data_IF_559235414571
#
_entry.id   IF_559235414571
#
_cell.length_a   1.000
_cell.length_b   1.000
_cell.length_c   1.000
_cell.angle_alpha   90.00
_cell.angle_beta   90.00
_cell.angle_gamma   90.00
#
_symmetry.space_group_name_H-M   'P 1'
#
loop_
_entity.id
_entity.type
_entity.pdbx_description
1 polymer ?
#
# COMPACT_ATOMS: atom_id res chain seq x y z
N UNK A 1 45.20 15.30 -36.49
CA UNK A 1 45.34 14.59 -34.93
C UNK A 1 44.44 15.40 -34.06
N UNK A 2 44.03 15.65 -33.48
CA UNK A 2 43.31 16.80 -32.81
C UNK A 2 42.60 16.30 -31.51
N UNK A 3 43.12 15.95 -30.24
CA UNK A 3 42.57 15.94 -29.08
C UNK A 3 41.63 16.60 -28.43
N UNK A 4 40.32 16.93 -28.19
CA UNK A 4 39.26 18.02 -27.76
C UNK A 4 38.94 16.90 -26.12
N UNK A 5 39.86 18.08 -24.97
CA UNK A 5 39.34 17.33 -23.68
C UNK A 5 37.56 17.17 -23.49
N UNK A 6 37.45 16.27 -22.81
CA UNK A 6 36.05 16.21 -21.96
C UNK A 6 36.31 17.07 -20.55
N UNK A 7 35.34 17.80 -20.64
CA UNK A 7 35.06 18.53 -19.68
C UNK A 7 34.08 17.93 -17.86
N UNK A 8 34.69 17.62 -16.99
CA UNK A 8 34.06 17.11 -15.71
C UNK A 8 33.74 18.05 -15.51
N UNK A 9 31.86 18.13 -15.13
CA UNK A 9 31.39 18.66 -14.32
C UNK A 9 31.05 17.83 -12.98
N UNK A 10 31.49 18.43 -11.90
CA UNK A 10 31.62 18.49 -10.48
C UNK A 10 30.33 18.95 -10.10
N UNK A 11 29.28 17.94 -9.94
CA UNK A 11 27.80 18.79 -9.52
C UNK A 11 28.19 18.94 -7.87
N UNK A 12 28.39 19.74 -7.05
CA UNK A 12 28.08 19.69 -5.79
C UNK A 12 27.09 19.44 -4.89
N UNK A 13 26.62 18.54 -4.21
CA UNK A 13 25.73 18.38 -3.84
C UNK A 13 25.18 19.79 -1.90
N UNK A 14 24.78 20.20 -2.09
CA UNK A 14 24.75 21.77 -1.37
C UNK A 14 23.51 20.45 -0.08
N UNK A 15 24.00 19.95 0.96
CA UNK A 15 23.55 19.75 2.35
C UNK A 15 22.83 21.04 3.00
N UNK A 16 21.75 21.09 2.90
CA UNK A 16 20.28 21.77 3.57
C UNK A 16 20.07 21.01 4.62
N UNK A 17 21.14 21.80 5.80
CA UNK A 17 20.32 21.23 7.17
C UNK A 17 19.57 22.08 7.69
N UNK A 18 18.33 21.93 7.91
CA UNK A 18 16.95 22.84 8.12
C UNK A 18 17.01 22.05 9.77
N UNK A 19 17.23 22.87 10.19
CA UNK A 19 17.40 23.20 11.70
C UNK A 19 15.98 23.44 12.65
N UNK A 20 14.90 22.98 12.77
CA UNK A 20 13.87 23.19 13.41
C UNK A 20 13.92 23.36 14.95
N UNK A 21 13.51 24.62 15.24
CA UNK A 21 13.57 25.05 16.75
C UNK A 21 12.42 24.98 16.81
N UNK A 22 12.48 24.16 18.50
CA UNK A 22 11.47 23.35 19.65
C UNK A 22 11.54 24.58 20.65
N UNK A 23 10.10 25.24 20.05
CA UNK A 23 10.26 25.99 21.42
C UNK A 23 9.32 25.06 22.52
N UNK A 24 9.89 25.32 23.41
CA UNK A 24 9.31 24.70 24.87
C UNK A 24 7.96 26.23 25.62
N UNK A 25 7.16 25.86 25.71
CA UNK A 25 6.26 26.44 26.69
C UNK A 25 6.17 25.86 27.84
N UNK A 26 7.11 26.13 29.14
CA UNK A 26 6.45 25.90 30.25
C UNK A 26 5.33 26.68 30.22
N UNK A 27 4.27 26.10 31.06
CA UNK A 27 3.41 27.47 31.72
C UNK A 27 3.01 26.38 33.37
N UNK A 28 3.78 27.45 34.31
CA UNK A 28 3.59 27.05 35.30
C UNK A 28 2.37 27.89 36.12
N UNK A 29 1.76 27.60 36.77
CA UNK A 29 0.40 28.12 37.73
C UNK A 29 -1.03 27.11 37.57
N UNK A 30 -1.23 27.50 38.56
CA UNK A 30 -1.57 27.76 40.13
C UNK A 30 -2.34 26.27 40.92
N UNK A 31 -2.51 25.92 41.85
CA UNK A 31 -2.95 25.30 42.64
C UNK A 31 -4.31 26.00 43.30
N UNK A 32 -5.66 25.37 42.85
CA UNK A 32 -6.47 25.58 43.86
C UNK A 32 -7.49 24.19 44.27
N UNK A 33 -7.44 23.79 45.35
CA UNK A 33 -7.74 22.93 46.32
C UNK A 33 -9.47 23.53 45.96
N UNK A 34 -10.32 23.05 45.51
CA UNK A 34 -11.95 22.55 46.11
C UNK A 34 -12.04 21.18 46.29
N UNK A 35 -11.92 21.02 47.92
CA UNK A 35 -13.10 19.55 48.24
C UNK A 35 -14.74 20.28 48.01
N UNK A 36 -15.17 19.60 47.84
CA UNK A 36 -17.01 19.18 47.26
C UNK A 36 -17.37 17.54 47.94
N UNK A 37 -17.83 17.52 49.01
CA UNK A 37 -18.51 16.57 49.60
C UNK A 37 -19.45 16.09 48.88
N UNK A 38 -19.65 14.62 48.75
CA UNK A 38 -21.30 13.69 48.46
C UNK A 38 -22.08 14.53 48.08
N UNK A 39 -23.23 14.04 46.94
CA UNK A 39 -24.18 13.29 47.50
C UNK A 39 -24.37 12.01 46.49
N UNK A 40 -24.97 10.88 47.25
CA UNK A 40 -25.61 9.60 46.35
C UNK A 40 -26.44 9.84 45.68
N UNK A 41 -26.76 9.86 44.40
CA UNK A 41 -27.93 9.36 43.70
C UNK A 41 -28.01 8.14 42.27
N UNK A 42 -28.32 7.38 42.95
CA UNK A 42 -28.89 5.91 42.26
C UNK A 42 -29.49 6.73 41.36
N UNK A 43 -29.44 6.53 40.00
CA UNK A 43 -30.51 6.82 38.85
C UNK A 43 -29.68 5.47 38.13
N UNK A 44 -30.45 4.43 38.00
CA UNK A 44 -30.75 3.36 36.72
C UNK A 44 -30.86 4.14 35.58
N UNK A 45 -30.13 4.42 34.78
CA UNK A 45 -30.51 4.82 33.28
C UNK A 45 -30.18 3.52 32.48
N UNK A 46 -30.64 2.77 32.02
CA UNK A 46 -30.42 1.69 30.88
C UNK A 46 -30.23 2.67 29.08
N UNK A 47 -28.52 3.14 29.22
CA UNK A 47 -28.13 3.81 28.48
C UNK A 47 -27.50 2.70 27.54
N UNK A 48 -28.36 2.63 26.62
CA UNK A 48 -27.94 2.07 25.30
C UNK A 48 -26.57 2.20 24.71
N UNK A 49 -25.99 1.53 24.70
CA UNK A 49 -24.26 1.69 25.06
C UNK A 49 -23.72 1.58 23.26
N UNK A 50 -23.50 3.09 22.38
CA UNK A 50 -23.86 3.03 20.92
C UNK A 50 -22.31 1.75 20.70
N UNK A 51 -22.35 1.01 20.29
CA UNK A 51 -21.81 -0.39 19.50
C UNK A 51 -20.70 0.59 18.77
N UNK A 52 -19.50 0.60 19.65
CA UNK A 52 -18.10 1.36 18.55
C UNK A 52 -17.90 -0.25 17.76
N UNK A 53 -18.00 0.61 16.81
CA UNK A 53 -17.70 -0.62 15.13
C UNK A 53 -16.48 -0.75 15.24
N UNK A 54 -16.04 -1.43 15.98
CA UNK A 54 -14.69 -2.30 16.04
C UNK A 54 -14.25 -2.19 14.81
N UNK A 55 -13.21 -1.45 14.07
CA UNK A 55 -12.95 -2.16 13.03
C UNK A 55 -11.56 -3.58 13.52
N UNK A 56 -12.22 -4.61 12.93
CA UNK A 56 -11.73 -5.46 12.50
C UNK A 56 -10.78 -5.70 11.91
N UNK A 57 -9.14 -5.70 12.35
CA UNK A 57 -8.23 -5.23 11.01
C UNK A 57 -8.30 -6.39 10.53
N UNK A 58 -8.81 -6.10 9.11
CA UNK A 58 -8.71 -7.18 7.69
C UNK A 58 -7.92 -8.09 7.38
N UNK A 59 -7.69 -9.35 7.74
CA UNK A 59 -6.67 -10.16 7.63
C UNK A 59 -6.74 -10.08 6.33
N UNK A 60 -5.64 -9.70 5.55
CA UNK A 60 -5.22 -9.29 4.53
C UNK A 60 -5.15 -10.61 3.56
N UNK A 61 -6.62 -10.78 3.39
CA UNK A 61 -7.03 -11.64 1.88
C UNK A 61 -5.92 -11.67 1.24
N UNK A 62 -4.97 -13.03 1.28
CA UNK A 62 -4.32 -13.45 0.09
C UNK A 62 -4.97 -13.71 -0.72
N UNK A 63 -4.84 -13.49 -1.99
CA UNK A 63 -5.82 -13.31 -3.99
C UNK A 63 -4.01 -14.29 -4.71
N UNK A 64 -4.67 -14.99 -5.10
CA UNK A 64 -3.86 -15.82 -5.93
C UNK A 64 -4.13 -15.62 -7.84
N UNK A 65 -3.13 -15.57 -8.49
CA UNK A 65 -3.59 -15.58 -9.54
C UNK A 65 -2.49 -16.65 -10.58
N UNK A 66 -2.41 -17.60 -10.77
CA UNK A 66 -1.89 -18.11 -11.71
C UNK A 66 -1.54 -18.07 -13.46
N UNK A 67 -0.34 -17.73 -13.61
CA UNK A 67 0.02 -17.86 -15.08
C UNK A 67 0.66 -19.49 -15.51
N UNK A 68 -0.24 -19.70 -16.68
CA UNK A 68 0.11 -21.13 -17.17
C UNK A 68 -0.54 -20.86 -18.47
N UNK A 69 0.15 -21.78 -19.41
CA UNK A 69 -0.57 -21.73 -20.86
C UNK A 69 -0.90 -20.45 -21.53
N UNK A 70 -0.19 -19.35 -21.25
CA UNK A 70 -0.20 -18.18 -21.52
C UNK A 70 -0.71 -17.29 -21.48
N UNK A 71 -2.11 -17.72 -20.43
CA UNK A 71 -3.13 -17.20 -19.27
C UNK A 71 -2.71 -16.87 -18.28
N UNK A 72 -3.23 -15.70 -17.64
CA UNK A 72 -3.54 -15.26 -16.39
C UNK A 72 -4.67 -16.33 -16.26
N UNK A 73 -4.70 -17.03 -14.20
CA UNK A 73 -6.28 -17.83 -13.94
C UNK A 73 -6.14 -17.48 -13.05
N UNK A 74 -7.58 -17.11 -12.29
CA UNK A 74 -8.20 -16.47 -13.16
C UNK A 74 -7.90 -15.57 -14.07
N UNK A 75 -9.04 -15.10 -14.91
CA UNK A 75 -8.52 -13.95 -15.56
C UNK A 75 -8.81 -12.21 -14.78
N UNK A 76 -10.19 -12.45 -14.33
CA UNK A 76 -10.13 -11.88 -13.19
C UNK A 76 -10.88 -11.87 -11.75
N UNK A 77 -10.05 -11.35 -11.09
CA UNK A 77 -10.76 -11.47 -9.64
C UNK A 77 -11.23 -10.65 -9.01
N UNK A 78 -11.75 -10.49 -7.88
CA UNK A 78 -12.52 -9.43 -7.31
C UNK A 78 -11.92 -9.82 -5.64
N UNK A 79 -11.40 -8.96 -5.32
CA UNK A 79 -10.63 -8.26 -3.68
C UNK A 79 -10.98 -7.42 -2.84
N UNK A 80 -11.21 -7.49 -1.32
CA UNK A 80 -11.38 -6.41 -0.78
C UNK A 80 -10.08 -5.11 -0.62
N UNK A 81 -10.55 -4.35 -0.47
CA UNK A 81 -9.25 -3.16 -0.30
C UNK A 81 -8.16 -3.65 0.70
N UNK A 82 -7.08 -3.53 0.68
CA UNK A 82 -6.15 -3.73 1.40
C UNK A 82 -5.56 -5.32 0.69
N UNK A 83 -5.92 -6.05 -0.31
CA UNK A 83 -5.97 -7.41 -0.33
C UNK A 83 -4.50 -7.06 -1.09
N UNK A 84 -3.39 -8.25 -0.86
CA UNK A 84 -2.29 -8.72 -1.81
C UNK A 84 -2.72 -9.81 -2.53
N UNK A 85 -2.43 -9.09 -4.02
CA UNK A 85 -2.55 -10.31 -4.74
C UNK A 85 -1.35 -10.73 -5.50
N UNK A 86 -1.28 -12.07 -5.52
CA UNK A 86 0.75 -12.72 -5.80
C UNK A 86 0.11 -13.25 -7.46
N UNK A 87 1.01 -13.27 -8.33
CA UNK A 87 0.70 -13.74 -9.44
C UNK A 87 2.06 -15.07 -9.34
N UNK A 88 1.62 -16.30 -9.87
CA UNK A 88 2.57 -17.20 -9.77
C UNK A 88 2.79 -17.55 -11.13
N UNK A 89 4.10 -17.96 -11.47
CA UNK A 89 4.45 -18.10 -12.72
C UNK A 89 5.12 -19.98 -12.94
N UNK A 90 3.42 -20.84 -13.89
CA UNK A 90 3.91 -21.65 -14.00
C UNK A 90 4.26 -22.80 -15.03
N UNK A 91 4.86 -21.89 -16.47
CA UNK A 91 4.81 -21.46 -17.38
C UNK A 91 6.46 -22.02 -17.23
N UNK A 92 6.86 -22.74 -18.45
CA UNK A 92 8.52 -22.39 -18.37
C UNK A 92 9.02 -21.78 -19.55
N UNK A 93 8.35 -20.59 -19.81
CA UNK A 93 8.51 -19.20 -20.78
C UNK A 93 8.51 -18.07 -19.64
N UNK A 94 9.55 -17.17 -19.87
CA UNK A 94 9.15 -15.74 -19.20
C UNK A 94 7.76 -15.27 -19.33
N UNK A 95 7.30 -14.42 -18.32
CA UNK A 95 6.45 -14.04 -18.24
C UNK A 95 6.14 -12.36 -17.29
N UNK A 96 5.53 -11.48 -17.77
CA UNK A 96 5.89 -10.29 -16.48
C UNK A 96 4.01 -9.68 -16.29
N UNK A 97 3.92 -8.69 -15.05
CA UNK A 97 2.92 -8.44 -14.80
C UNK A 97 2.59 -6.79 -15.19
N UNK A 98 2.17 -6.49 -15.95
CA UNK A 98 2.31 -4.71 -16.50
C UNK A 98 1.01 -4.30 -16.52
N UNK A 99 1.06 -3.44 -15.37
CA UNK A 99 -0.50 -2.65 -15.50
C UNK A 99 -0.93 -1.86 -16.61
N UNK A 100 -1.90 -1.74 -17.27
CA UNK A 100 -1.93 -1.41 -18.21
C UNK A 100 -2.47 0.59 -18.40
N UNK A 101 -2.26 1.17 -16.70
CA UNK A 101 -2.75 2.33 -16.94
C UNK A 101 -1.54 2.96 -16.14
N UNK A 102 -0.38 2.20 -15.59
CA UNK A 102 0.63 2.15 -14.36
C UNK A 102 -0.04 2.27 -13.29
N UNK A 103 -0.99 1.80 -12.52
CA UNK A 103 -1.68 2.43 -11.35
C UNK A 103 -0.60 1.45 -10.23
N UNK A 104 -0.09 0.04 -10.95
CA UNK A 104 0.82 -0.75 -9.88
C UNK A 104 2.19 -0.79 -10.89
N UNK A 105 3.10 -0.81 -9.59
CA UNK A 105 4.39 -1.28 -10.04
C UNK A 105 5.04 -2.31 -10.99
N UNK A 106 5.40 -2.52 -12.15
CA UNK A 106 5.42 -3.69 -13.19
C UNK A 106 6.09 -4.67 -12.22
N UNK A 107 5.70 -6.06 -12.62
CA UNK A 107 6.51 -6.58 -12.27
C UNK A 107 7.85 -6.81 -12.51
N UNK A 108 8.99 -7.53 -12.25
CA UNK A 108 10.35 -8.02 -12.59
C UNK A 108 9.92 -9.53 -13.88
N UNK A 109 10.76 -9.57 -14.55
CA UNK A 109 10.44 -10.83 -15.71
C UNK A 109 10.91 -12.20 -14.81
N UNK A 110 9.42 -13.12 -14.33
CA UNK A 110 8.98 -13.97 -14.17
C UNK A 110 9.27 -15.39 -14.80
N UNK A 111 10.85 -15.66 -14.45
CA UNK A 111 10.83 -17.15 -14.97
C UNK A 111 9.95 -18.14 -14.05
N UNK A 112 9.84 -19.88 -14.39
CA UNK A 112 9.22 -20.52 -14.11
C UNK A 112 9.51 -20.67 -12.40
N UNK A 113 8.70 -20.91 -12.08
CA UNK A 113 7.90 -21.16 -10.46
C UNK A 113 8.02 -19.58 -9.59
N UNK A 114 8.47 -18.61 -10.80
CA UNK A 114 8.78 -16.86 -9.79
C UNK A 114 7.56 -16.20 -9.63
N UNK A 115 7.52 -15.60 -8.39
CA UNK A 115 5.91 -14.97 -8.27
C UNK A 115 6.53 -13.39 -8.17
N UNK A 116 5.01 -12.66 -8.47
CA UNK A 116 4.70 -11.16 -7.68
C UNK A 116 3.64 -11.14 -7.20
N UNK A 117 4.35 -9.98 -6.14
CA UNK A 117 2.77 -9.63 -5.31
C UNK A 117 2.64 -7.97 -5.56
N UNK A 118 1.47 -7.98 -4.92
CA UNK A 118 1.14 -5.93 -5.40
C UNK A 118 -0.22 -6.43 -4.03
N UNK A 119 -0.14 -5.17 -3.26
CA UNK A 119 -0.72 -4.72 -2.27
C UNK A 119 -2.11 -3.62 -3.38
N UNK A 120 -3.19 -3.74 -3.35
CA UNK A 120 -4.56 -3.10 -3.71
C UNK A 120 -5.04 -1.72 -2.46
N UNK A 121 -4.31 -1.27 -2.16
CA UNK A 121 -5.24 0.00 -1.60
C UNK A 121 -5.96 0.72 -1.31
N UNK A 122 -6.71 0.71 -2.86
CA UNK A 122 -7.71 1.76 -3.38
C UNK A 122 -8.75 1.25 -3.96
N UNK A 123 -9.97 1.17 -3.74
CA UNK A 123 -11.10 0.21 -4.87
C UNK A 123 -10.96 0.88 -6.01
N UNK A 124 -11.32 0.02 -7.00
CA UNK A 124 -11.01 0.19 -8.26
C UNK A 124 -10.94 -0.71 -9.00
N UNK A 125 -10.81 -0.60 -10.81
CA UNK A 125 -10.90 -1.97 -11.91
C UNK A 125 -8.91 -1.39 -12.33
N UNK A 126 -8.15 -2.30 -12.00
CA UNK A 126 -6.85 -2.50 -12.67
C UNK A 126 -6.60 -3.30 -13.48
N UNK A 127 -6.75 -3.08 -14.74
CA UNK A 127 -6.20 -3.84 -16.35
C UNK A 127 -4.90 -4.53 -15.93
N UNK A 128 -4.20 -5.19 -16.29
CA UNK A 128 -3.16 -5.59 -16.49
C UNK A 128 -2.76 -6.86 -17.73
N UNK A 129 -1.41 -6.56 -18.07
CA UNK A 129 -1.14 -7.88 -19.20
C UNK A 129 0.37 -7.91 -19.30
N UNK A 130 0.59 -9.08 -20.05
CA UNK A 130 2.29 -9.27 -20.04
C UNK A 130 2.85 -8.89 -20.94
N UNK A 131 3.48 -8.11 -20.57
CA UNK A 131 4.39 -7.34 -21.88
C UNK A 131 5.42 -7.95 -22.45
N UNK A 132 5.43 -9.32 -22.77
CA UNK A 132 6.47 -10.55 -23.52
C UNK A 132 5.66 -11.23 -24.18
N UNK A 133 3.74 -11.07 -24.37
CA UNK A 133 3.04 -11.69 -24.65
C UNK A 133 1.37 -10.54 -24.67
N UNK A 134 1.44 -9.49 -25.32
CA UNK A 134 0.40 -8.97 -25.11
C UNK A 134 -1.03 -9.24 -25.43
N UNK A 135 -1.38 -10.63 -26.03
CA UNK A 135 -2.59 -11.03 -25.65
C UNK A 135 -2.82 -11.31 -24.33
N UNK A 136 -1.76 -11.86 -23.45
CA UNK A 136 -2.29 -12.40 -22.36
C UNK A 136 -2.67 -11.15 -21.49
N UNK A 137 -4.16 -10.99 -20.58
CA UNK A 137 -4.23 -9.75 -20.28
C UNK A 137 -5.21 -10.66 -19.32
N UNK A 138 -4.91 -9.38 -17.80
CA UNK A 138 -5.90 -9.77 -16.61
C UNK A 138 -6.37 -8.71 -16.10
N UNK A 139 -7.70 -8.48 -14.74
CA UNK A 139 -8.43 -7.64 -14.64
C UNK A 139 -8.22 -7.67 -13.22
N UNK A 140 -7.98 -7.02 -11.93
CA UNK A 140 -7.95 -7.07 -10.50
C UNK A 140 -9.25 -5.69 -10.11
N UNK A 141 -10.91 -6.21 -9.55
CA UNK A 141 -11.63 -5.44 -8.97
C UNK A 141 -11.30 -5.08 -7.86
N UNK A 142 -11.29 -4.09 -7.30
CA UNK A 142 -10.87 -3.88 -5.90
C UNK A 142 -12.10 -3.37 -5.20
N UNK A 143 -12.59 -3.61 -4.18
CA UNK A 143 -14.24 -3.40 -3.91
C UNK A 143 -14.53 -3.47 -1.99
#
# INVERSE_FOLDING_TARGET
>A
MSASPVHRQKHATKCVTVLSPFLRHLNTGTLAFVMFVALAFLSSTNGKNPETKESIPSKATKSEVVIDNFNFSPPTITVPVGATVTWTNHDNVAHTVTSADNQFKKSPVLKAGERFSNTFATAGTYSYFCSIHHRMTGKIIVK
#
